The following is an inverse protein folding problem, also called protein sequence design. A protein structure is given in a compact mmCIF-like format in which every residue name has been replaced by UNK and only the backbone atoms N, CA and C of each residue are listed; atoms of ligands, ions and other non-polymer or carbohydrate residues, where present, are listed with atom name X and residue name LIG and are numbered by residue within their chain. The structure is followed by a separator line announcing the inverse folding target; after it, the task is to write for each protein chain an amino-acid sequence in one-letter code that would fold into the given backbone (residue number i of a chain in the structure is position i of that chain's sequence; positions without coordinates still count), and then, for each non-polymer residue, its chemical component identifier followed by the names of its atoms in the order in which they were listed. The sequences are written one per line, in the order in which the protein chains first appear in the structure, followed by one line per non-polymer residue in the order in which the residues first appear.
data_IF_926241555818
#
_entry.id   IF_926241555818
#
_cell.length_a   1.000
_cell.length_b   1.000
_cell.length_c   1.000
_cell.angle_alpha   90.00
_cell.angle_beta   90.00
_cell.angle_gamma   90.00
#
_symmetry.space_group_name_H-M   'P 1'
#
loop_
_entity.id
_entity.type
_entity.pdbx_description
1 polymer ?
#
# COMPACT_ATOMS: atom_id res chain seq x y z
N UNK A 1 58.01 28.25 0.28
CA UNK A 1 58.30 26.89 0.83
C UNK A 1 58.33 26.09 2.18
N UNK A 2 57.68 26.41 3.22
CA UNK A 2 58.02 25.92 4.23
C UNK A 2 57.81 24.59 5.12
N UNK A 3 58.80 23.82 5.23
CA UNK A 3 58.34 23.14 7.12
C UNK A 3 57.84 21.97 6.40
N UNK A 4 58.84 20.64 5.95
CA UNK A 4 58.06 19.42 6.54
C UNK A 4 57.96 19.42 8.70
N UNK A 5 57.77 18.99 9.49
CA UNK A 5 57.47 18.58 10.58
C UNK A 5 56.64 17.53 11.13
N UNK A 6 57.46 16.32 11.17
CA UNK A 6 56.74 15.20 11.93
C UNK A 6 56.82 15.39 13.75
N UNK A 7 55.44 14.70 13.81
CA UNK A 7 55.33 14.20 15.02
C UNK A 7 54.22 13.46 15.28
N UNK A 8 55.01 12.11 15.62
CA UNK A 8 54.08 11.14 16.22
C UNK A 8 54.86 11.08 17.66
N UNK A 9 54.03 10.79 18.47
CA UNK A 9 54.14 10.15 19.55
C UNK A 9 53.54 10.48 20.94
N UNK A 10 52.66 9.28 21.69
CA UNK A 10 52.50 9.56 23.03
C UNK A 10 50.86 9.91 23.56
N UNK A 11 49.81 9.35 23.70
CA UNK A 11 49.64 8.92 25.45
C UNK A 11 49.23 9.88 25.92
N UNK A 12 47.79 10.27 26.09
CA UNK A 12 47.09 10.15 27.50
C UNK A 12 45.46 9.92 27.54
N UNK A 13 45.81 8.87 28.71
CA UNK A 13 44.14 8.52 29.09
C UNK A 13 43.29 9.47 29.39
N UNK A 14 41.97 9.88 28.89
CA UNK A 14 40.98 10.23 29.78
C UNK A 14 39.86 10.03 29.63
N UNK A 15 39.32 9.58 30.52
CA UNK A 15 37.91 9.18 30.77
C UNK A 15 36.32 9.67 29.71
N UNK A 16 35.80 7.99 29.45
CA UNK A 16 34.55 8.92 28.37
C UNK A 16 34.08 7.51 27.49
N UNK A 17 34.06 6.44 27.62
CA UNK A 17 33.03 5.34 27.51
C UNK A 17 31.70 6.13 27.00
N UNK A 18 31.81 6.50 26.58
CA UNK A 18 30.12 7.04 25.79
C UNK A 18 30.05 5.08 25.26
N UNK A 19 29.36 4.74 26.05
CA UNK A 19 28.69 3.33 25.48
C UNK A 19 27.98 3.01 24.08
N UNK A 20 29.51 2.56 23.33
CA UNK A 20 29.13 2.23 22.15
C UNK A 20 27.91 1.27 22.23
N UNK A 21 26.34 1.57 21.91
CA UNK A 21 25.80 0.24 22.10
C UNK A 21 26.11 -0.57 20.50
N UNK A 22 26.13 -2.09 21.27
CA UNK A 22 26.20 -3.21 20.23
C UNK A 22 25.61 -3.02 19.05
N UNK A 23 26.55 -3.18 17.61
CA UNK A 23 26.05 -2.90 16.51
C UNK A 23 24.05 -3.61 16.43
N UNK A 24 24.35 -5.12 17.38
CA UNK A 24 23.25 -5.90 17.15
C UNK A 24 21.95 -4.70 17.64
N UNK A 25 22.67 -4.64 18.74
CA UNK A 25 21.24 -3.93 19.62
C UNK A 25 20.88 -2.29 19.15
N UNK A 26 21.70 -1.84 18.78
CA UNK A 26 21.08 -0.71 17.45
C UNK A 26 20.39 -1.01 16.32
N UNK A 27 20.51 -1.96 16.03
CA UNK A 27 20.12 -2.47 14.87
C UNK A 27 18.62 -3.45 15.03
N UNK A 28 18.94 -4.36 15.98
CA UNK A 28 17.04 -4.35 16.68
C UNK A 28 16.66 -3.16 17.43
N UNK A 29 17.27 -1.72 18.24
CA UNK A 29 16.41 -1.09 18.23
C UNK A 29 15.92 -0.25 17.24
N UNK A 30 16.13 -0.20 16.33
CA UNK A 30 15.67 0.49 14.75
C UNK A 30 14.41 -0.04 14.29
N UNK A 31 14.84 -1.37 14.08
CA UNK A 31 13.76 -2.51 14.10
C UNK A 31 12.40 -2.82 14.45
N UNK A 32 12.69 -2.05 16.29
CA UNK A 32 11.92 -1.85 17.15
C UNK A 32 10.95 -0.43 16.89
N UNK A 33 11.77 0.52 16.64
CA UNK A 33 11.56 1.55 16.23
C UNK A 33 10.27 1.70 14.77
N UNK A 34 10.70 1.03 14.01
CA UNK A 34 9.94 1.20 12.65
C UNK A 34 8.78 0.57 12.56
N UNK A 35 9.23 -0.78 13.42
CA UNK A 35 7.64 -1.42 13.65
C UNK A 35 6.47 -0.76 14.52
N UNK A 36 7.22 -0.09 15.52
CA UNK A 36 6.51 0.72 16.52
C UNK A 36 5.77 1.90 15.78
N UNK A 37 6.72 2.62 14.54
CA UNK A 37 6.24 3.76 13.69
C UNK A 37 4.42 2.96 13.23
N UNK A 38 4.88 1.92 12.42
CA UNK A 38 3.71 1.01 11.72
C UNK A 38 2.46 0.99 12.28
N UNK A 39 2.55 0.90 13.97
CA UNK A 39 1.40 0.85 14.71
C UNK A 39 1.12 1.96 15.75
N UNK A 40 1.68 3.13 15.30
CA UNK A 40 1.37 4.08 15.88
C UNK A 40 -0.08 4.83 16.22
N UNK A 41 -0.13 5.49 17.17
CA UNK A 41 -1.94 5.66 17.37
C UNK A 41 -2.27 6.25 16.38
N UNK A 42 -2.20 6.80 15.91
CA UNK A 42 -2.08 7.82 14.57
C UNK A 42 -2.82 6.68 13.23
N UNK A 43 -1.83 5.69 12.80
CA UNK A 43 -1.76 4.95 11.92
C UNK A 43 -2.98 4.13 12.31
N UNK A 44 -3.01 3.32 13.97
CA UNK A 44 -4.19 2.62 13.80
C UNK A 44 -5.49 3.82 13.97
N UNK A 45 -5.77 4.41 14.59
CA UNK A 45 -6.81 5.60 14.16
C UNK A 45 -7.45 5.62 12.98
N UNK A 46 -6.28 5.83 12.30
CA UNK A 46 -6.77 5.85 10.32
C UNK A 46 -7.23 4.49 9.71
N UNK A 47 -6.56 3.50 10.63
CA UNK A 47 -6.86 2.51 10.21
C UNK A 47 -8.63 2.10 10.76
N UNK A 48 -8.82 2.39 11.88
CA UNK A 48 -9.92 2.28 12.32
C UNK A 48 -11.21 3.32 11.54
N UNK A 49 -11.08 4.62 11.43
CA UNK A 49 -11.56 5.48 10.22
C UNK A 49 -11.96 4.84 8.92
N UNK A 50 -10.70 3.92 8.42
CA UNK A 50 -10.89 3.57 7.71
C UNK A 50 -12.20 2.14 7.52
N UNK A 51 -12.24 1.51 8.47
CA UNK A 51 -12.80 0.28 8.61
C UNK A 51 -14.66 1.36 9.12
N UNK A 52 -14.76 2.11 9.34
CA UNK A 52 -15.63 2.70 9.94
C UNK A 52 -15.86 3.62 8.94
N UNK A 53 -15.32 4.22 8.19
CA UNK A 53 -15.85 4.67 5.90
C UNK A 53 -16.52 3.27 5.69
N UNK A 54 -15.62 1.62 5.22
CA UNK A 54 -16.39 1.07 4.68
C UNK A 54 -17.71 1.02 5.04
N UNK A 55 -17.72 0.49 6.44
CA UNK A 55 -19.40 0.56 7.03
C UNK A 55 -20.64 1.52 6.77
N UNK A 56 -20.08 2.93 6.91
CA UNK A 56 -20.64 3.54 6.82
C UNK A 56 -20.75 4.08 4.93
N UNK A 57 -19.86 4.01 3.86
CA UNK A 57 -20.17 3.87 2.44
C UNK A 57 -20.98 3.18 1.82
N UNK A 58 -21.01 1.53 2.27
CA UNK A 58 -21.16 0.54 2.15
C UNK A 58 -23.38 0.28 2.35
N UNK A 59 -23.30 0.99 3.59
CA UNK A 59 -24.57 1.17 4.21
C UNK A 59 -25.51 2.54 3.42
N UNK A 60 -24.73 3.67 3.08
CA UNK A 60 -25.34 4.63 2.24
C UNK A 60 -25.23 3.96 1.05
N UNK A 61 -24.34 3.44 0.08
CA UNK A 61 -24.86 3.09 -1.26
C UNK A 61 -25.77 1.71 -1.46
N UNK A 62 -26.33 1.13 -0.18
CA UNK A 62 -27.32 0.43 -0.72
C UNK A 62 -28.95 1.24 -0.69
N UNK A 63 -29.09 2.55 -0.05
CA UNK A 63 -30.10 3.77 -0.32
C UNK A 63 -30.67 2.87 -1.65
N UNK A 64 -32.56 3.08 -1.54
CA UNK A 64 -32.84 2.97 -3.14
C UNK A 64 -31.89 4.32 -3.96
N UNK A 65 -32.16 5.18 -3.52
CA UNK A 65 -31.99 6.34 -4.40
C UNK A 65 -30.51 6.17 -5.01
N UNK A 66 -29.41 5.33 -4.08
CA UNK A 66 -28.23 5.37 -5.18
C UNK A 66 -28.26 4.01 -6.16
N UNK A 67 -29.14 3.47 -5.83
CA UNK A 67 -29.50 1.58 -6.36
C UNK A 67 -30.93 1.88 -8.06
N UNK A 68 -30.94 3.37 -7.87
CA UNK A 68 -31.75 3.47 -8.68
C UNK A 68 -31.39 3.73 -10.29
N UNK A 69 -30.14 4.52 -10.36
CA UNK A 69 -29.38 5.39 -11.41
C UNK A 69 -27.60 4.11 -11.59
N UNK A 70 -28.01 3.03 -12.58
CA UNK A 70 -26.72 2.61 -13.03
C UNK A 70 -25.29 3.14 -12.79
N UNK A 71 -25.42 4.11 -13.54
CA UNK A 71 -24.44 5.00 -13.69
C UNK A 71 -23.66 5.61 -12.17
N UNK A 72 -24.32 5.83 -11.18
CA UNK A 72 -24.64 6.78 -10.22
C UNK A 72 -23.86 5.93 -9.65
N UNK A 73 -24.45 4.47 -9.11
CA UNK A 73 -24.40 3.19 -8.58
C UNK A 73 -22.84 3.11 -8.67
N UNK A 74 -22.41 2.86 -10.13
CA UNK A 74 -21.05 2.40 -10.72
C UNK A 74 -19.91 3.41 -10.51
N UNK A 75 -20.41 4.67 -10.64
CA UNK A 75 -19.69 6.07 -10.53
C UNK A 75 -19.20 6.05 -9.08
N UNK A 76 -20.48 5.78 -7.64
CA UNK A 76 -19.62 6.20 -6.59
C UNK A 76 -18.48 4.54 -6.32
N UNK A 77 -19.43 3.29 -6.25
CA UNK A 77 -18.43 2.44 -5.81
C UNK A 77 -16.88 2.03 -6.51
N UNK A 78 -17.05 2.74 -7.59
CA UNK A 78 -15.61 2.52 -8.38
C UNK A 78 -14.22 3.88 -7.15
N UNK A 79 -15.58 4.83 -6.89
CA UNK A 79 -14.86 5.95 -6.50
C UNK A 79 -14.76 5.25 -4.44
N UNK A 80 -15.12 4.79 -3.95
CA UNK A 80 -15.26 3.63 -3.10
C UNK A 80 -13.88 3.12 -3.01
N UNK A 81 -13.68 2.34 -4.20
CA UNK A 81 -12.25 1.71 -4.78
C UNK A 81 -10.93 2.60 -4.59
N UNK A 82 -11.16 3.88 -5.44
CA UNK A 82 -10.75 4.71 -5.32
C UNK A 82 -10.02 5.47 -3.93
N UNK A 83 -10.66 5.70 -2.87
CA UNK A 83 -11.03 6.26 -1.41
C UNK A 83 -9.71 4.97 -0.93
N UNK A 84 -10.94 4.18 -1.10
CA UNK A 84 -9.67 2.84 0.14
C UNK A 84 -8.48 2.77 -0.26
N UNK A 85 -8.06 2.54 -1.46
CA UNK A 85 -6.89 2.56 -2.24
C UNK A 85 -5.68 3.93 -1.98
N UNK A 86 -6.40 4.79 -1.93
CA UNK A 86 -5.83 6.09 -1.26
C UNK A 86 -5.39 6.40 0.06
N UNK A 87 -6.76 5.82 0.85
CA UNK A 87 -6.28 5.71 2.25
C UNK A 87 -5.60 4.96 3.10
N UNK A 88 -5.43 3.63 1.99
CA UNK A 88 -4.56 2.37 2.74
C UNK A 88 -3.04 2.69 2.27
N UNK A 89 -3.23 3.38 1.72
CA UNK A 89 -0.93 3.52 1.58
C UNK A 89 -0.73 5.15 2.18
N UNK A 90 -2.07 5.70 2.28
CA UNK A 90 -1.56 7.01 3.16
C UNK A 90 -1.39 6.33 4.52
N UNK A 91 -1.84 5.50 4.88
CA UNK A 91 -1.83 4.85 5.90
C UNK A 91 -0.36 4.21 5.85
N UNK A 92 0.24 3.50 4.84
CA UNK A 92 1.12 2.35 4.58
C UNK A 92 2.30 3.71 4.92
N UNK A 93 2.47 4.84 4.42
CA UNK A 93 3.65 5.40 3.80
C UNK A 93 3.51 6.49 4.97
N UNK A 94 2.46 6.92 5.88
CA UNK A 94 2.52 7.80 6.76
C UNK A 94 2.65 9.19 6.15
N UNK A 95 1.86 10.05 6.27
CA UNK A 95 1.86 11.11 5.29
C UNK A 95 2.86 12.29 6.34
N UNK A 96 3.88 12.85 4.95
CA UNK A 96 5.24 13.76 6.44
C UNK A 96 5.40 14.72 5.36
N UNK A 97 5.86 14.59 3.63
CA UNK A 97 5.48 15.84 2.73
C UNK A 97 4.96 15.82 1.72
N UNK A 98 4.91 16.90 0.91
CA UNK A 98 4.05 17.18 -0.25
C UNK A 98 3.52 15.80 -1.46
N UNK A 99 5.00 15.99 -1.06
CA UNK A 99 5.29 14.51 -2.09
C UNK A 99 4.49 12.83 -2.15
N UNK A 100 4.36 12.86 -0.93
CA UNK A 100 3.71 11.79 -0.26
C UNK A 100 2.04 12.32 -1.01
N UNK A 101 1.36 13.17 -0.90
CA UNK A 101 0.24 13.23 -1.33
C UNK A 101 -0.13 12.83 -2.87
N UNK A 102 0.77 12.89 -3.53
CA UNK A 102 0.47 12.42 -5.21
C UNK A 102 0.83 10.97 -5.40
N UNK A 103 1.59 10.15 -4.36
CA UNK A 103 1.67 9.08 -4.44
C UNK A 103 0.57 8.49 -3.22
N UNK A 104 0.17 9.11 -2.74
CA UNK A 104 -1.60 8.71 -2.08
C UNK A 104 -2.57 9.08 -3.34
N UNK A 105 -2.46 10.04 -4.23
CA UNK A 105 -3.83 9.78 -4.92
C UNK A 105 -3.53 9.04 -6.34
N UNK A 106 -1.92 8.46 -6.39
CA UNK A 106 -1.63 7.68 -7.46
C UNK A 106 -2.52 6.09 -7.14
N UNK A 107 -2.21 5.80 -5.65
CA UNK A 107 -2.74 4.34 -5.34
C UNK A 107 -4.02 4.79 -5.12
N UNK A 108 -4.98 5.71 -5.31
CA UNK A 108 -6.42 5.99 -5.61
C UNK A 108 -6.62 5.62 -6.87
N UNK A 109 -5.81 6.65 -7.92
CA UNK A 109 -5.98 6.30 -9.16
C UNK A 109 -5.91 4.73 -9.79
N UNK A 110 -4.83 4.28 -9.16
CA UNK A 110 -4.57 2.65 -9.63
C UNK A 110 -5.62 1.71 -9.13
N UNK A 111 -6.11 1.58 -7.72
CA UNK A 111 -7.50 1.44 -7.45
C UNK A 111 -8.64 1.80 -8.22
N UNK A 112 -8.80 2.70 -9.05
CA UNK A 112 -9.79 3.11 -9.58
C UNK A 112 -10.07 2.41 -11.27
N UNK A 113 -8.70 2.54 -11.71
CA UNK A 113 -8.31 2.14 -12.76
C UNK A 113 -9.05 0.81 -13.06
N UNK A 114 -8.79 -0.17 -11.91
CA UNK A 114 -8.98 -2.03 -12.56
C UNK A 114 -11.13 -2.14 -13.02
N UNK A 115 -10.75 -1.23 -12.26
CA UNK A 115 -13.03 -1.38 -13.22
C UNK A 115 -12.70 -0.78 -14.70
N UNK A 116 -11.54 -0.19 -15.16
CA UNK A 116 -11.65 0.12 -16.53
C UNK A 116 -11.56 -1.15 -17.35
N UNK A 117 -11.19 -2.40 -17.06
CA UNK A 117 -11.17 -4.06 -17.49
C UNK A 117 -12.45 -4.13 -17.72
N UNK A 118 -13.65 -3.77 -17.50
CA UNK A 118 -14.92 -4.15 -17.77
C UNK A 118 -15.47 -3.39 -19.02
N UNK A 119 -15.00 -2.31 -19.38
CA UNK A 119 -15.41 -1.15 -20.63
C UNK A 119 -14.31 -2.30 -21.53
N UNK A 120 -13.04 -2.41 -21.46
CA UNK A 120 -12.25 -3.20 -22.35
C UNK A 120 -12.82 -4.66 -22.71
N UNK A 121 -13.56 -5.33 -21.48
CA UNK A 121 -13.36 -7.11 -21.89
C UNK A 121 -15.18 -6.84 -22.85
N UNK A 122 -16.04 -5.54 -22.27
CA UNK A 122 -16.98 -5.32 -23.09
C UNK A 122 -16.80 -4.63 -24.60
N UNK A 123 -15.81 -4.73 -25.19
CA UNK A 123 -15.50 -3.40 -26.15
C UNK A 123 -16.30 -2.57 -26.45
N UNK A 124 -16.35 -1.83 -25.44
CA UNK A 124 -17.53 -0.76 -25.71
C UNK A 124 -17.25 0.18 -24.55
N UNK A 125 -17.48 1.29 -24.64
CA UNK A 125 -17.89 2.42 -23.29
C UNK A 125 -19.61 2.85 -22.51
N UNK A 126 -20.13 1.22 -23.55
CA UNK A 126 -21.49 1.42 -22.73
C UNK A 126 -21.32 0.88 -21.51
N UNK A 127 -21.98 1.53 -20.36
CA UNK A 127 -21.76 1.00 -18.70
C UNK A 127 -22.82 0.11 -18.63
N UNK A 128 -24.15 0.00 -19.34
CA UNK A 128 -24.46 -1.22 -19.48
C UNK A 128 -23.71 -2.67 -19.94
N UNK A 129 -23.23 -2.35 -21.14
CA UNK A 129 -22.43 -3.42 -21.28
C UNK A 129 -21.28 -3.97 -20.13
N UNK A 130 -20.44 -2.78 -19.93
CA UNK A 130 -19.53 -2.91 -18.75
C UNK A 130 -20.22 -3.64 -17.47
N UNK A 131 -21.13 -3.38 -17.03
CA UNK A 131 -21.44 -3.89 -16.60
C UNK A 131 -22.72 -5.07 -16.59
N UNK A 132 -22.66 -6.11 -17.68
CA UNK A 132 -23.57 -6.86 -17.90
C UNK A 132 -22.69 -8.47 -18.57
N UNK A 133 -21.00 -8.46 -18.17
CA UNK A 133 -20.58 -8.88 -18.68
C UNK A 133 -20.78 -10.80 -18.31
N UNK A 134 -20.71 -11.71 -19.20
CA UNK A 134 -20.35 -13.10 -18.68
C UNK A 134 -19.67 -13.71 -18.27
N UNK A 135 -18.15 -13.15 -17.99
CA UNK A 135 -16.92 -13.83 -17.65
C UNK A 135 -16.43 -12.14 -17.08
N UNK A 136 -15.66 -12.55 -15.29
CA UNK A 136 -14.83 -11.70 -15.30
C UNK A 136 -13.88 -10.82 -16.04
N UNK A 137 -13.49 -9.63 -16.06
CA UNK A 137 -12.55 -9.50 -16.65
C UNK A 137 -10.75 -9.85 -15.86
N UNK A 138 -9.93 -9.68 -17.21
CA UNK A 138 -8.98 -10.18 -16.31
C UNK A 138 -8.24 -9.66 -14.97
N UNK A 139 -8.26 -7.97 -15.13
CA UNK A 139 -7.60 -7.57 -13.43
C UNK A 139 -8.14 -7.87 -12.41
N UNK A 140 -9.67 -8.47 -12.66
CA UNK A 140 -10.38 -8.88 -11.73
C UNK A 140 -9.87 -10.72 -11.09
N UNK A 141 -8.75 -10.31 -11.42
CA UNK A 141 -7.47 -12.33 -11.42
C UNK A 141 -7.27 -11.60 -10.64
N UNK A 142 -7.25 -12.54 -8.88
CA UNK A 142 -6.66 -12.31 -7.82
C UNK A 142 -5.61 -13.27 -7.91
N UNK A 143 -5.55 -14.60 -8.65
CA UNK A 143 -3.78 -14.64 -9.03
C UNK A 143 -2.53 -13.71 -9.78
N UNK A 144 -3.32 -12.63 -10.73
CA UNK A 144 -2.95 -11.79 -11.46
C UNK A 144 -1.53 -10.73 -10.54
N UNK A 145 -2.60 -10.64 -9.27
CA UNK A 145 -2.17 -9.53 -8.38
C UNK A 145 -0.50 -9.84 -7.65
N UNK A 146 -0.42 -10.76 -7.38
CA UNK A 146 1.40 -11.38 -7.01
C UNK A 146 1.94 -11.42 -8.68
N UNK A 147 1.53 -12.28 -9.11
CA UNK A 147 2.33 -12.09 -11.00
C UNK A 147 2.72 -10.54 -11.39
N UNK A 148 2.29 -9.55 -11.19
CA UNK A 148 1.89 -8.22 -12.09
C UNK A 148 3.11 -7.63 -10.82
N UNK A 149 2.52 -7.44 -9.51
CA UNK A 149 3.84 -6.70 -8.56
C UNK A 149 5.00 -7.36 -8.54
N UNK A 150 5.12 -8.93 -8.84
CA UNK A 150 6.85 -9.31 -8.72
C UNK A 150 7.44 -9.12 -10.46
N UNK A 151 6.35 -9.20 -10.88
CA UNK A 151 6.56 -8.71 -12.40
C UNK A 151 7.19 -7.50 -12.88
N UNK A 152 6.62 -5.74 -12.29
CA UNK A 152 7.11 -4.81 -11.86
C UNK A 152 7.96 -4.59 -11.20
N UNK A 153 8.12 -5.37 -9.71
CA UNK A 153 9.56 -5.33 -9.29
C UNK A 153 10.82 -5.76 -9.74
N UNK A 154 10.44 -7.05 -10.88
CA UNK A 154 11.70 -7.39 -11.72
C UNK A 154 12.05 -6.34 -12.41
N UNK A 155 10.93 -5.74 -13.37
CA UNK A 155 11.55 -4.73 -14.39
C UNK A 155 11.97 -3.32 -13.55
N UNK A 156 11.41 -2.97 -12.59
CA UNK A 156 12.40 -2.20 -11.73
C UNK A 156 13.50 -2.67 -11.35
N UNK A 157 13.59 -3.66 -11.30
CA UNK A 157 15.50 -3.79 -11.17
C UNK A 157 16.37 -4.09 -11.84
N UNK A 158 15.81 -4.84 -13.35
CA UNK A 158 16.53 -4.85 -14.33
C UNK A 158 16.52 -3.12 -14.89
N UNK A 159 16.14 -2.34 -14.88
CA UNK A 159 16.12 -1.28 -15.32
C UNK A 159 16.89 -0.33 -14.51
N UNK A 160 17.35 -0.82 -13.28
CA UNK A 160 17.94 0.02 -12.20
C UNK A 160 17.44 0.83 -11.99
N UNK A 161 16.34 1.13 -11.92
CA UNK A 161 14.98 1.80 -10.97
C UNK A 161 14.52 1.83 -9.69
N UNK A 162 15.27 0.68 -8.85
CA UNK A 162 14.60 -0.02 -7.88
C UNK A 162 14.66 1.20 -6.58
N UNK A 163 16.17 1.95 -6.50
CA UNK A 163 15.84 3.15 -5.87
C UNK A 163 14.71 4.01 -5.82
N UNK A 164 14.82 4.56 -7.02
CA UNK A 164 13.86 5.73 -7.50
C UNK A 164 12.41 5.09 -7.09
N UNK A 165 11.69 3.80 -7.38
CA UNK A 165 10.44 3.61 -7.87
C UNK A 165 9.71 2.87 -6.67
N UNK A 166 10.98 1.74 -5.53
CA UNK A 166 10.78 0.79 -4.84
C UNK A 166 9.08 0.49 -4.23
N UNK A 167 8.35 2.15 -3.95
CA UNK A 167 7.34 1.84 -3.33
C UNK A 167 6.11 1.55 -4.42
N UNK A 168 6.35 1.74 -5.75
CA UNK A 168 5.51 1.23 -6.95
C UNK A 168 5.00 0.04 -6.65
N UNK A 169 5.29 -1.50 -6.58
CA UNK A 169 5.35 -2.40 -6.60
C UNK A 169 4.02 -2.66 -5.30
N UNK A 170 4.51 -2.17 -3.91
CA UNK A 170 3.26 -2.17 -3.15
C UNK A 170 2.26 -1.27 -3.03
N UNK A 171 2.42 -0.26 -3.49
CA UNK A 171 1.15 0.82 -3.59
C UNK A 171 0.76 0.01 -4.70
N UNK A 172 0.52 -0.73 -5.79
CA UNK A 172 0.00 -1.53 -6.94
C UNK A 172 -0.85 -2.34 -6.36
N UNK A 173 0.12 -3.15 -4.84
CA UNK A 173 -0.06 -4.20 -4.37
C UNK A 173 -1.24 -4.03 -3.44
N UNK A 174 -1.40 -3.25 -2.70
CA UNK A 174 -2.29 -2.79 -1.68
C UNK A 174 -3.58 -1.96 -2.52
N UNK A 175 -3.74 -1.20 -3.75
CA UNK A 175 -4.97 -1.03 -4.78
C UNK A 175 -4.85 -2.19 -5.22
N UNK A 176 -4.54 -2.80 -5.84
CA UNK A 176 -5.45 -4.39 -6.30
C UNK A 176 -5.51 -5.37 -5.45
N UNK A 177 -5.36 -5.37 -4.13
CA UNK A 177 -5.84 -6.61 -3.22
C UNK A 177 -7.17 -5.88 -2.38
N UNK A 178 -6.71 -4.68 -1.88
CA UNK A 178 -7.87 -3.55 -1.31
C UNK A 178 -9.11 -3.62 -2.34
N UNK A 179 -8.81 -3.42 -3.64
CA UNK A 179 -10.57 -3.72 -4.77
C UNK A 179 -10.44 -4.96 -5.00
N UNK A 180 -9.89 -5.94 -4.68
CA UNK A 180 -10.38 -7.02 -4.96
C UNK A 180 -11.13 -7.78 -3.55
N UNK A 181 -10.67 -7.21 -2.19
CA UNK A 181 -11.07 -7.63 -1.20
C UNK A 181 -12.46 -7.36 -0.55
N UNK A 182 -12.83 -5.65 -1.62
CA UNK A 182 -14.34 -4.94 -1.38
C UNK A 182 -14.79 -6.12 -2.42
N UNK A 183 -14.58 -6.20 -3.39
CA UNK A 183 -15.76 -6.51 -4.43
C UNK A 183 -15.75 -8.23 -4.06
N UNK A 184 -14.78 -9.20 -3.62
CA UNK A 184 -14.78 -10.57 -3.29
C UNK A 184 -15.86 -10.69 -2.17
N UNK A 185 -16.94 -9.37 -1.14
CA UNK A 185 -18.00 -9.61 -0.82
C UNK A 185 -19.59 -10.50 -1.67
N UNK A 186 -19.33 -9.46 -3.07
CA UNK A 186 -20.28 -10.36 -4.05
C UNK A 186 -20.29 -11.34 -4.65
N UNK A 187 -18.99 -12.03 -4.99
CA UNK A 187 -18.47 -13.05 -5.62
C UNK A 187 -17.53 -13.95 -5.57
N UNK A 188 -16.61 -13.51 -4.39
CA UNK A 188 -15.62 -13.85 -3.83
C UNK A 188 -14.03 -13.15 -4.69
N UNK A 189 -13.12 -14.19 -4.69
CA UNK A 189 -12.17 -14.27 -5.18
C UNK A 189 -11.78 -15.23 -6.22
N UNK A 190 -11.46 -14.81 -7.49
CA UNK A 190 -11.15 -15.43 -8.83
C UNK A 190 -9.70 -15.82 -8.60
N UNK A 191 -9.51 -17.31 -8.17
CA UNK A 191 -7.97 -17.48 -7.78
C UNK A 191 -8.36 -18.99 -9.38
N UNK A 192 -7.60 -17.95 -10.25
CA UNK A 192 -7.16 -18.94 -11.88
C UNK A 192 -6.27 -19.69 -11.24
N UNK A 193 -5.88 -21.08 -12.05
CA UNK A 193 -6.60 -21.89 -12.72
C UNK A 193 -8.20 -22.57 -11.47
N UNK A 194 -7.96 -22.22 -10.52
CA UNK A 194 -8.42 -23.04 -9.22
C UNK A 194 -10.22 -23.05 -9.29
N UNK A 195 -10.59 -21.43 -10.18
CA UNK A 195 -11.68 -20.81 -9.79
C UNK A 195 -12.12 -20.12 -8.86
N UNK A 196 -13.51 -19.67 -8.34
CA UNK A 196 -14.38 -18.67 -7.50
C UNK A 196 -14.29 -19.30 -6.18
N UNK A 197 -13.36 -18.65 -5.02
CA UNK A 197 -13.62 -18.99 -3.57
C UNK A 197 -14.73 -18.33 -3.55
N UNK A 198 -15.31 -19.08 -2.31
CA UNK A 198 -16.57 -18.28 -1.82
C UNK A 198 -16.84 -16.61 -1.37
N UNK A 199 -18.16 -16.38 -1.53
CA UNK A 199 -17.70 -14.77 -1.24
C UNK A 199 -17.44 -14.72 0.50
N UNK A 200 -16.46 -13.41 0.46
CA UNK A 200 -15.64 -12.87 2.06
C UNK A 200 -17.12 -12.49 2.50
N UNK A 201 -16.89 -13.04 4.02
CA UNK A 201 -18.11 -12.50 4.55
C UNK A 201 -17.70 -10.89 4.78
N UNK A 202 -19.11 -10.30 5.65
CA UNK A 202 -18.67 -8.70 5.22
C UNK A 202 -17.98 -8.22 6.66
N UNK A 203 -17.63 -8.83 7.47
CA UNK A 203 -16.93 -8.47 8.71
C UNK A 203 -15.61 -9.37 7.76
N UNK A 204 -15.27 -9.60 7.51
CA UNK A 204 -13.95 -10.10 7.14
C UNK A 204 -13.51 -9.13 5.84
N UNK A 205 -14.16 -9.18 5.61
CA UNK A 205 -13.90 -7.96 4.06
C UNK A 205 -13.66 -6.24 5.06
N UNK A 206 -14.09 -6.06 5.59
CA UNK A 206 -13.59 -4.72 6.91
C UNK A 206 -12.25 -5.23 7.55
N UNK A 207 -12.19 -6.10 8.26
CA UNK A 207 -11.26 -6.11 8.96
C UNK A 207 -9.97 -6.56 7.95
N UNK A 208 -10.15 -7.11 7.04
CA UNK A 208 -8.48 -7.47 6.09
C UNK A 208 -8.62 -5.64 5.38
N UNK A 209 -9.98 -4.98 5.21
CA UNK A 209 -9.06 -3.50 4.55
C UNK A 209 -8.72 -2.61 5.75
N UNK A 210 -8.83 -2.75 7.03
CA UNK A 210 -8.67 -2.17 7.99
C UNK A 210 -6.94 -2.71 8.14
N UNK A 211 -6.91 -3.48 8.34
CA UNK A 211 -5.56 -4.06 8.63
C UNK A 211 -4.56 -4.29 7.61
N UNK A 212 -4.91 -4.39 6.46
CA UNK A 212 -3.90 -4.57 4.88
C UNK A 212 -2.99 -3.92 5.07
N UNK A 213 -3.21 -2.16 5.54
CA UNK A 213 -2.21 -1.42 5.23
C UNK A 213 -0.96 -1.41 6.53
N UNK A 214 -1.15 -2.17 7.35
CA UNK A 214 -0.22 -2.24 8.51
C UNK A 214 0.26 -3.85 7.85
N UNK A 215 0.31 -4.74 7.57
CA UNK A 215 0.64 -5.78 7.05
C UNK A 215 1.56 -5.47 5.95
N UNK A 216 0.40 -4.68 4.86
CA UNK A 216 1.48 -4.08 3.69
C UNK A 216 2.86 -3.63 4.33
N UNK A 217 3.04 -2.80 5.20
CA UNK A 217 3.70 -1.92 6.03
C UNK A 217 5.08 -3.09 6.18
N UNK A 218 4.64 -3.62 7.60
CA UNK A 218 5.61 -4.66 8.00
C UNK A 218 6.11 -5.54 6.96
N UNK A 219 5.27 -6.00 6.12
CA UNK A 219 5.78 -7.09 4.47
C UNK A 219 7.08 -5.83 3.90
N UNK A 220 7.11 -4.66 3.63
CA UNK A 220 7.54 -3.54 3.19
C UNK A 220 8.94 -3.76 3.57
N UNK A 221 8.99 -3.49 5.70
CA UNK A 221 10.01 -3.56 6.51
C UNK A 221 11.12 -4.87 6.30
N UNK A 222 10.45 -5.82 6.54
CA UNK A 222 10.99 -7.47 5.58
C UNK A 222 11.47 -7.59 4.58
N UNK A 223 11.81 -6.80 3.39
CA UNK A 223 11.86 -6.76 2.25
C UNK A 223 12.45 -5.76 1.95
N UNK A 224 13.03 -5.01 3.49
CA UNK A 224 14.21 -3.63 3.15
C UNK A 224 13.82 -2.69 2.58
N UNK A 225 12.39 -2.82 1.54
CA UNK A 225 11.94 -1.60 1.16
C UNK A 225 11.62 -0.38 2.16
N UNK A 226 10.95 -0.34 3.11
CA UNK A 226 10.96 0.82 3.99
C UNK A 226 12.09 1.33 4.34
N UNK A 227 13.60 0.90 4.74
CA UNK A 227 14.80 1.33 4.57
C UNK A 227 14.91 2.26 3.60
N UNK A 228 14.74 1.99 2.14
CA UNK A 228 15.35 2.44 1.28
C UNK A 228 14.12 3.68 0.81
N UNK A 229 12.92 3.55 1.49
CA UNK A 229 12.45 4.71 1.87
C UNK A 229 12.22 5.79 2.44
N UNK A 230 13.05 5.46 3.93
CA UNK A 230 13.08 6.00 4.52
C UNK A 230 14.75 6.83 4.70
N UNK A 231 15.15 6.23 4.19
CA UNK A 231 16.83 6.70 3.74
C UNK A 231 16.48 8.03 2.71
N UNK A 232 16.15 7.31 1.84
CA UNK A 232 15.37 8.58 0.47
C UNK A 232 14.84 9.65 0.81
N UNK A 233 13.82 9.89 1.56
CA UNK A 233 12.53 10.59 2.04
C UNK A 233 12.82 11.27 3.52
N UNK A 234 14.45 11.50 3.81
CA UNK A 234 15.16 12.13 4.87
C UNK A 234 14.10 11.78 5.96
N UNK A 235 14.69 10.84 6.82
CA UNK A 235 14.60 11.06 8.14
C UNK A 235 16.06 11.50 8.79
N UNK A 236 15.67 12.42 9.18
CA UNK A 236 16.51 12.79 10.67
C UNK A 236 15.99 12.00 11.52
N UNK A 237 16.94 11.31 11.88
CA UNK A 237 16.72 10.62 13.12
C UNK A 237 16.65 11.98 14.30
N UNK A 238 16.12 13.01 14.61
CA UNK A 238 16.27 13.89 15.52
C UNK A 238 16.15 12.99 16.74
N UNK A 239 17.20 12.79 17.44
CA UNK A 239 17.46 12.70 18.85
C UNK A 239 16.78 13.56 19.63
#
# INVERSE_FOLDING_TARGET
MRGFHSKLDSSSSGGGTVGSMPLSLAVETEKAQALLQTFSSASLLASAGLGVFCLMVDNVLQLPGFQQYLWLRALLDNTVHGIVGLWSWAIVIGLRKKSDFYEVILAGLLASLIDLDHFYMAGSLSLKAATSLSHRPPLHCSTFIPVLCFSLRLVLWLGRLKDSWCSLPWMLFISLVSHHIRDGTRHGLWVCPFGNTAPISYWLYVSITATLPHLCSVLMYLTGTRDVISTKHGVAIDV
#
